data_IF_679125588703
#
_entry.id   IF_679125588703
#
_cell.length_a   1.000
_cell.length_b   1.000
_cell.length_c   1.000
_cell.angle_alpha   90.00
_cell.angle_beta   90.00
_cell.angle_gamma   90.00
#
_symmetry.space_group_name_H-M   'P 1'
#
loop_
_entity.id
_entity.type
_entity.pdbx_description
1 polymer ?
#
# COMPACT_ATOMS: atom_id res chain seq x y z
N UNK A 1 17.22 6.14 -12.12
CA UNK A 1 17.21 5.19 -13.74
C UNK A 1 17.27 3.57 -13.65
N UNK A 2 18.18 3.08 -12.79
CA UNK A 2 18.60 1.88 -12.41
C UNK A 2 17.63 1.07 -11.76
N UNK A 3 16.70 1.34 -10.92
CA UNK A 3 15.86 0.71 -10.43
C UNK A 3 14.37 0.81 -11.04
N UNK A 4 14.42 1.75 -12.05
CA UNK A 4 13.22 1.74 -13.05
C UNK A 4 13.27 1.16 -14.27
N UNK A 5 14.88 0.40 -14.29
CA UNK A 5 14.89 -0.30 -15.80
C UNK A 5 14.76 -2.13 -15.09
N UNK A 6 15.47 -2.21 -13.52
CA UNK A 6 15.40 -3.10 -12.74
C UNK A 6 13.80 -3.93 -12.56
N UNK A 7 12.32 -2.79 -12.27
CA UNK A 7 11.26 -3.00 -12.13
C UNK A 7 10.97 -3.18 -13.52
N UNK A 8 11.11 -2.87 -14.63
CA UNK A 8 10.83 -3.10 -15.80
C UNK A 8 10.92 -4.79 -16.44
N UNK A 9 12.13 -5.10 -16.02
CA UNK A 9 12.92 -6.50 -15.95
C UNK A 9 11.79 -7.52 -15.68
N UNK A 10 11.50 -7.26 -14.21
CA UNK A 10 10.22 -8.01 -13.20
C UNK A 10 9.13 -7.37 -13.78
N UNK A 11 8.94 -6.64 -14.28
CA UNK A 11 7.45 -6.62 -15.09
C UNK A 11 7.28 -7.20 -16.40
N UNK A 12 8.18 -7.71 -17.19
CA UNK A 12 8.78 -8.18 -18.44
C UNK A 12 8.57 -9.84 -18.04
N UNK A 13 8.75 -9.90 -16.74
CA UNK A 13 9.08 -11.25 -16.38
C UNK A 13 9.94 -11.81 -17.20
N UNK A 14 10.92 -11.90 -17.29
CA UNK A 14 12.76 -12.07 -18.09
C UNK A 14 13.24 -12.61 -17.06
N UNK A 15 13.11 -11.89 -15.65
CA UNK A 15 14.00 -12.31 -14.34
C UNK A 15 13.63 -13.85 -13.85
N UNK A 16 14.82 -14.64 -13.31
CA UNK A 16 14.48 -16.16 -12.82
C UNK A 16 14.95 -15.77 -11.35
N UNK A 17 14.22 -16.06 -10.55
CA UNK A 17 14.37 -16.46 -9.20
C UNK A 17 15.19 -18.17 -8.83
N UNK A 18 16.24 -17.60 -8.00
CA UNK A 18 16.81 -19.35 -7.32
C UNK A 18 15.72 -19.96 -6.55
N UNK A 19 15.55 -20.52 -6.48
CA UNK A 19 14.73 -21.22 -5.39
C UNK A 19 14.66 -22.88 -4.89
N UNK A 20 15.06 -23.03 -3.87
CA UNK A 20 15.45 -24.38 -3.33
C UNK A 20 13.94 -25.26 -3.08
N UNK A 21 14.49 -26.60 -4.27
CA UNK A 21 13.39 -27.85 -4.15
C UNK A 21 13.64 -28.85 -3.59
N UNK A 22 12.90 -29.73 -2.91
CA UNK A 22 13.31 -31.14 -2.62
C UNK A 22 13.27 -32.02 -3.70
N UNK A 23 14.63 -32.22 -4.09
CA UNK A 23 14.18 -33.57 -5.38
C UNK A 23 14.32 -34.54 -4.55
N UNK A 24 13.51 -35.78 -5.12
CA UNK A 24 13.91 -37.07 -4.98
C UNK A 24 14.54 -37.75 -5.92
N UNK A 25 15.72 -37.97 -5.63
CA UNK A 25 16.77 -38.89 -5.97
C UNK A 25 16.80 -40.75 -5.75
N UNK A 26 16.03 -41.74 -6.26
CA UNK A 26 16.51 -42.52 -6.31
C UNK A 26 17.81 -42.83 -6.36
N UNK A 27 18.71 -43.95 -5.58
CA UNK A 27 20.46 -44.27 -5.91
C UNK A 27 20.51 -45.57 -5.54
N UNK A 28 20.64 -46.65 -6.13
CA UNK A 28 21.59 -47.55 -5.91
C UNK A 28 22.66 -47.85 -5.07
N UNK A 29 22.39 -48.16 -3.81
CA UNK A 29 23.51 -48.05 -2.40
C UNK A 29 23.14 -49.66 -1.97
N UNK A 30 24.65 -49.92 -1.97
CA UNK A 30 24.82 -51.15 -1.58
C UNK A 30 25.13 -51.38 0.17
N UNK A 31 23.85 -52.54 0.53
CA UNK A 31 23.66 -52.27 2.19
C UNK A 31 25.24 -52.99 2.40
N UNK A 32 25.20 -52.25 3.70
CA UNK A 32 26.62 -53.10 4.34
C UNK A 32 26.51 -54.26 4.94
N UNK A 33 25.40 -54.83 5.80
CA UNK A 33 24.86 -55.60 6.30
C UNK A 33 24.38 -56.85 5.28
N UNK A 34 24.17 -56.74 4.40
CA UNK A 34 23.61 -58.30 3.12
C UNK A 34 24.55 -57.77 1.90
N UNK A 35 25.13 -57.06 1.43
CA UNK A 35 25.98 -56.96 0.40
C UNK A 35 25.74 -56.73 -0.93
N UNK A 36 24.36 -56.52 -0.47
CA UNK A 36 23.31 -56.90 -1.68
C UNK A 36 23.40 -55.02 -2.20
N UNK A 37 22.65 -55.02 -3.40
CA UNK A 37 22.05 -53.23 -3.92
C UNK A 37 20.43 -53.30 -3.83
N UNK A 38 20.85 -52.04 -3.20
CA UNK A 38 18.92 -51.73 -2.56
C UNK A 38 18.70 -50.76 -3.16
N UNK A 39 17.36 -50.41 -4.29
CA UNK A 39 17.47 -49.11 -4.29
C UNK A 39 16.83 -47.88 -3.21
N UNK A 40 17.55 -47.16 -2.72
CA UNK A 40 17.35 -45.93 -1.96
C UNK A 40 16.75 -45.09 -2.24
N UNK A 41 15.60 -44.26 -2.15
CA UNK A 41 14.99 -42.76 -1.87
C UNK A 41 15.37 -41.77 -1.24
N UNK A 42 16.65 -40.94 -1.62
CA UNK A 42 17.30 -39.99 -0.53
C UNK A 42 16.42 -38.70 -1.22
N UNK A 43 15.72 -37.57 -0.24
CA UNK A 43 15.06 -36.78 -0.17
C UNK A 43 17.01 -35.64 -0.45
N UNK A 44 17.12 -34.50 -1.12
CA UNK A 44 18.26 -33.39 -1.15
C UNK A 44 17.70 -32.11 -1.37
N UNK A 45 18.20 -31.23 -1.18
CA UNK A 45 17.52 -29.95 -1.67
C UNK A 45 18.31 -29.69 -2.82
N UNK A 46 17.92 -29.28 -3.75
CA UNK A 46 18.87 -28.44 -5.16
C UNK A 46 18.53 -26.98 -5.11
N UNK A 47 18.90 -26.36 -5.66
CA UNK A 47 18.54 -25.25 -5.95
C UNK A 47 18.29 -24.73 -7.41
N UNK A 48 17.19 -24.04 -7.93
CA UNK A 48 16.55 -24.47 -9.54
C UNK A 48 16.32 -23.25 -10.09
N UNK A 49 16.22 -22.47 -10.90
CA UNK A 49 15.73 -21.28 -11.18
C UNK A 49 14.52 -21.51 -11.97
N UNK A 50 13.75 -20.48 -11.46
CA UNK A 50 12.38 -20.53 -12.07
C UNK A 50 11.93 -18.84 -12.16
N UNK A 51 11.36 -19.20 -12.85
CA UNK A 51 10.69 -17.72 -13.70
C UNK A 51 9.75 -16.91 -12.12
N UNK A 52 10.20 -15.51 -12.16
CA UNK A 52 9.72 -14.61 -10.96
C UNK A 52 8.10 -15.57 -10.99
N UNK A 53 7.35 -15.01 -9.45
CA UNK A 53 6.40 -15.11 -8.60
C UNK A 53 5.53 -14.21 -10.37
N UNK A 54 4.15 -14.45 -9.90
CA UNK A 54 3.11 -13.58 -10.77
C UNK A 54 2.90 -12.48 -10.36
N UNK A 55 2.70 -12.92 -8.97
CA UNK A 55 2.39 -11.86 -7.59
C UNK A 55 3.70 -10.94 -7.55
N UNK A 56 4.99 -10.99 -8.08
CA UNK A 56 5.74 -9.53 -7.81
C UNK A 56 6.10 -9.34 -9.09
N UNK A 57 5.77 -9.69 -10.76
CA UNK A 57 5.55 -9.08 -11.45
C UNK A 57 4.37 -8.05 -11.46
N UNK A 58 3.61 -8.56 -11.32
CA UNK A 58 1.93 -7.65 -10.67
C UNK A 58 2.41 -5.96 -10.15
N UNK A 59 3.62 -6.82 -9.11
CA UNK A 59 3.78 -5.60 -8.03
C UNK A 59 4.56 -4.84 -8.66
N UNK A 60 5.57 -5.05 -9.69
CA UNK A 60 6.68 -4.06 -10.00
C UNK A 60 6.02 -3.48 -11.26
N UNK A 61 4.69 -3.99 -11.87
CA UNK A 61 4.00 -3.41 -12.71
C UNK A 61 3.37 -2.03 -12.09
N UNK A 62 2.69 -2.28 -10.97
CA UNK A 62 1.98 -1.59 -10.17
C UNK A 62 2.90 -0.09 -9.68
N UNK A 63 4.60 -0.73 -9.27
CA UNK A 63 5.23 0.34 -8.71
C UNK A 63 5.78 1.16 -9.85
N UNK A 64 5.65 1.19 -10.88
CA UNK A 64 6.29 1.31 -12.47
C UNK A 64 4.69 2.55 -12.58
N UNK A 65 3.56 1.89 -12.84
CA UNK A 65 2.51 2.90 -12.77
C UNK A 65 2.27 4.00 -12.17
N UNK A 66 2.81 3.91 -10.63
CA UNK A 66 2.67 5.06 -9.30
C UNK A 66 3.57 5.56 -9.89
N UNK A 67 4.93 5.64 -10.17
CA UNK A 67 6.27 6.71 -10.44
C UNK A 67 5.46 7.08 -11.66
N UNK A 68 4.65 6.84 -12.42
CA UNK A 68 4.21 7.59 -13.75
C UNK A 68 3.08 7.83 -13.32
N UNK A 69 2.19 8.31 -12.13
CA UNK A 69 0.96 9.10 -11.69
C UNK A 69 -0.01 8.49 -12.47
N UNK A 70 -0.31 7.15 -12.98
CA UNK A 70 -1.64 6.74 -13.93
C UNK A 70 -2.58 6.25 -12.90
N UNK A 71 -2.26 6.23 -11.45
CA UNK A 71 -3.40 5.69 -10.73
C UNK A 71 -3.65 6.89 -9.64
N UNK A 72 -5.44 6.92 -9.65
CA UNK A 72 -5.95 8.11 -8.70
C UNK A 72 -6.95 7.61 -7.47
N UNK A 73 -6.34 7.59 -6.73
CA UNK A 73 -7.38 7.04 -5.11
C UNK A 73 -8.55 8.16 -4.86
N UNK A 74 -9.92 7.66 -5.19
CA UNK A 74 -10.77 8.91 -5.00
C UNK A 74 -11.48 8.59 -3.44
N UNK A 75 -10.98 9.79 -2.80
CA UNK A 75 -11.44 9.71 -1.55
C UNK A 75 -12.75 10.77 -1.27
N UNK A 76 -13.79 10.42 -0.83
CA UNK A 76 -15.10 10.80 -0.56
C UNK A 76 -14.77 11.32 0.91
N UNK A 77 -14.83 12.58 1.30
CA UNK A 77 -14.19 13.47 2.60
C UNK A 77 -15.83 14.67 2.60
N UNK A 78 -16.92 13.67 2.59
CA UNK A 78 -18.36 13.86 3.29
C UNK A 78 -18.45 13.93 5.15
N UNK A 79 -16.84 14.50 5.49
CA UNK A 79 -16.93 14.86 6.92
C UNK A 79 -17.65 15.95 7.49
N UNK A 80 -18.93 15.82 8.12
CA UNK A 80 -18.98 17.28 9.01
C UNK A 80 -18.24 17.41 9.80
N UNK A 81 -17.68 18.89 9.49
CA UNK A 81 -17.16 19.44 10.34
C UNK A 81 -17.81 20.59 11.18
N UNK A 82 -17.51 20.36 12.26
CA UNK A 82 -17.97 21.59 13.35
C UNK A 82 -16.93 22.66 13.66
N UNK A 83 -18.03 23.58 13.44
CA UNK A 83 -17.26 24.80 13.49
C UNK A 83 -17.69 25.55 14.61
N UNK A 84 -17.03 26.25 15.78
CA UNK A 84 -17.29 27.08 16.77
C UNK A 84 -16.80 28.65 16.33
N UNK A 85 -17.55 29.46 16.21
CA UNK A 85 -17.77 30.75 15.57
C UNK A 85 -18.02 31.97 17.44
N UNK A 86 -16.98 32.54 17.61
CA UNK A 86 -17.01 33.67 18.60
C UNK A 86 -17.35 35.03 17.41
N UNK A 87 -18.95 35.51 18.48
CA UNK A 87 -19.18 36.62 18.09
C UNK A 87 -19.22 37.95 18.96
N UNK A 88 -18.29 37.33 19.99
CA UNK A 88 -18.28 38.50 21.04
C UNK A 88 -17.44 39.26 20.64
N UNK A 89 -18.38 41.06 20.96
CA UNK A 89 -17.59 42.12 20.43
C UNK A 89 -16.97 42.62 19.38
N UNK A 90 -17.86 41.48 17.89
CA UNK A 90 -17.72 42.06 16.94
C UNK A 90 -18.97 42.94 16.21
N UNK A 91 -18.63 43.69 15.07
CA UNK A 91 -19.47 44.28 14.43
C UNK A 91 -20.11 43.51 13.56
N UNK A 92 -21.68 43.51 13.55
CA UNK A 92 -22.64 42.49 12.32
C UNK A 92 -22.04 42.64 11.13
N UNK A 93 -21.66 43.23 10.58
CA UNK A 93 -21.20 43.86 8.97
C UNK A 93 -19.45 42.83 9.04
N UNK A 94 -19.08 42.59 10.18
CA UNK A 94 -17.71 41.49 10.31
C UNK A 94 -18.20 40.23 10.05
N UNK A 95 -19.41 40.04 10.97
CA UNK A 95 -19.47 38.50 11.38
C UNK A 95 -20.49 38.19 10.11
N UNK A 96 -20.66 38.59 9.03
CA UNK A 96 -21.42 38.51 8.20
C UNK A 96 -20.28 37.99 7.16
N UNK A 97 -19.03 38.37 6.77
CA UNK A 97 -18.28 38.62 6.64
C UNK A 97 -17.09 36.96 6.86
N UNK A 98 -17.30 37.06 7.77
CA UNK A 98 -16.60 36.02 8.32
C UNK A 98 -17.62 34.63 8.38
N UNK A 99 -18.73 34.71 8.62
CA UNK A 99 -19.43 33.11 8.27
C UNK A 99 -19.71 33.21 7.03
N UNK A 100 -20.10 33.91 5.80
CA UNK A 100 -19.69 33.30 4.67
C UNK A 100 -18.53 33.14 4.07
N UNK A 101 -17.37 33.25 4.63
CA UNK A 101 -16.51 32.63 5.08
C UNK A 101 -15.90 31.27 5.01
N UNK A 102 -16.32 30.78 5.85
CA UNK A 102 -16.68 29.61 6.76
C UNK A 102 -17.75 28.85 5.65
N UNK A 103 -19.00 29.04 5.22
CA UNK A 103 -19.64 28.74 4.75
C UNK A 103 -18.59 27.97 3.07
N UNK A 104 -18.08 28.78 2.87
CA UNK A 104 -17.11 28.47 1.57
C UNK A 104 -15.95 28.09 1.56
N UNK A 105 -15.44 27.61 2.98
CA UNK A 105 -14.55 26.76 3.21
C UNK A 105 -14.70 25.58 4.15
N UNK A 106 -16.03 25.22 4.32
CA UNK A 106 -16.59 24.24 4.80
C UNK A 106 -17.81 24.20 4.08
N UNK A 107 -18.13 23.91 3.38
CA UNK A 107 -19.55 23.36 2.88
C UNK A 107 -20.82 23.15 3.23
N UNK A 108 -20.26 21.56 3.93
CA UNK A 108 -21.21 20.60 4.59
C UNK A 108 -20.31 20.88 6.20
N UNK A 109 -20.57 22.16 7.06
CA UNK A 109 -20.25 22.41 8.17
C UNK A 109 -21.33 22.53 9.18
N UNK A 110 -21.53 22.04 10.07
CA UNK A 110 -22.32 22.70 11.61
C UNK A 110 -21.54 24.14 11.74
N UNK A 111 -21.72 25.01 12.20
CA UNK A 111 -21.81 26.15 12.88
C UNK A 111 -22.24 26.41 13.76
N UNK A 112 -21.76 26.60 15.07
CA UNK A 112 -22.42 27.31 16.15
C UNK A 112 -21.68 28.50 16.30
N UNK A 113 -22.86 29.53 16.55
CA UNK A 113 -21.93 30.83 16.99
C UNK A 113 -22.46 30.87 18.99
N UNK A 114 -21.44 31.33 19.58
CA UNK A 114 -21.27 32.00 20.95
C UNK A 114 -21.74 33.22 20.59
N UNK A 115 -22.35 34.11 20.80
CA UNK A 115 -22.91 35.35 21.14
C UNK A 115 -23.01 35.86 22.69
N UNK A 116 -22.20 35.24 23.78
CA UNK A 116 -22.24 35.48 24.68
C UNK A 116 -22.05 37.46 24.93
N UNK A 117 -23.02 37.89 24.78
CA UNK A 117 -23.11 39.43 25.48
C UNK A 117 -22.09 39.86 26.12
N UNK A 118 -21.78 41.14 26.29
CA UNK A 118 -20.73 41.54 27.64
C UNK A 118 -21.74 42.19 28.67
N UNK A 119 -20.85 41.07 29.58
CA UNK A 119 -22.23 40.94 31.33
C UNK A 119 -21.37 42.23 31.50
N UNK A 120 -22.38 43.58 31.58
CA UNK A 120 -21.92 44.62 32.21
C UNK A 120 -21.67 44.43 33.49
N UNK A 121 -20.63 44.15 34.69
CA UNK A 121 -20.37 44.20 35.71
C UNK A 121 -21.25 45.54 36.74
#
# INVERSE_FOLDING_TARGET
>A
KETLYLLTQSAIGDEMETKEVVVKRSSFERNPDTGRMNLVYNEHVETVDVPIKPSDRLKARDMIARYHKLFTDKSNSDMPTIVFYDSTGKQENQDEKDLKQIEKEFPNSTVFIDDIGEFEE
#
